data_IF_631796418557
#
_entry.id   IF_631796418557
#
_cell.length_a   1.000
_cell.length_b   1.000
_cell.length_c   1.000
_cell.angle_alpha   90.00
_cell.angle_beta   90.00
_cell.angle_gamma   90.00
#
_symmetry.space_group_name_H-M   'P 1'
#
loop_
_entity.id
_entity.type
_entity.pdbx_description
1 polymer ?
#
# COMPACT_ATOMS: atom_id res chain seq x y z
N UNK A 1 -18.28 25.32 -33.89
CA UNK A 1 -17.87 26.23 -32.84
C UNK A 1 -18.78 26.02 -31.78
N UNK A 2 -18.58 25.36 -31.09
CA UNK A 2 -19.03 25.32 -29.88
C UNK A 2 -17.86 25.21 -28.35
N UNK A 3 -17.84 25.54 -27.31
CA UNK A 3 -16.91 26.09 -26.66
C UNK A 3 -16.80 25.26 -25.38
N UNK A 4 -15.89 24.84 -24.25
CA UNK A 4 -15.60 24.66 -22.88
C UNK A 4 -16.57 22.80 -22.16
N UNK A 5 -14.96 22.53 -22.40
CA UNK A 5 -14.63 21.16 -21.56
C UNK A 5 -14.70 21.94 -19.84
N UNK A 6 -15.54 21.29 -19.21
CA UNK A 6 -15.62 21.19 -17.57
C UNK A 6 -15.77 19.72 -16.98
N UNK A 7 -14.19 19.33 -16.33
CA UNK A 7 -14.32 18.38 -15.95
C UNK A 7 -14.63 18.82 -13.99
N UNK A 8 -15.57 18.09 -13.17
CA UNK A 8 -16.07 18.40 -12.43
C UNK A 8 -15.12 17.94 -11.21
N UNK A 9 -14.24 17.99 -11.33
CA UNK A 9 -13.39 18.21 -9.98
C UNK A 9 -14.61 17.94 -8.33
N UNK A 10 -14.54 16.83 -7.69
CA UNK A 10 -14.77 16.87 -6.82
C UNK A 10 -14.13 16.86 -5.68
N UNK A 11 -13.72 18.09 -5.46
CA UNK A 11 -12.46 18.55 -4.24
C UNK A 11 -13.03 17.81 -3.02
N UNK A 12 -11.82 17.42 -1.97
CA UNK A 12 -11.79 17.21 -0.78
C UNK A 12 -12.59 17.88 0.23
N UNK A 13 -13.81 17.55 1.29
CA UNK A 13 -14.03 18.89 1.96
C UNK A 13 -13.17 19.97 2.39
N UNK A 14 -13.97 20.55 2.01
CA UNK A 14 -13.27 22.24 2.83
C UNK A 14 -12.81 21.74 4.26
N UNK A 15 -11.22 21.94 4.22
CA UNK A 15 -10.76 22.05 5.86
C UNK A 15 -10.57 23.74 6.55
N UNK A 16 -11.27 23.59 7.01
CA UNK A 16 -11.92 24.90 7.42
C UNK A 16 -10.57 25.67 8.07
N UNK A 17 -10.42 27.14 8.16
CA UNK A 17 -9.01 28.03 7.96
C UNK A 17 -8.62 27.40 9.32
N UNK A 18 -7.38 26.95 9.76
CA UNK A 18 -6.70 26.98 10.96
C UNK A 18 -5.83 25.76 11.32
N UNK A 19 -6.70 24.67 10.67
CA UNK A 19 -5.92 23.97 11.32
C UNK A 19 -5.09 22.69 10.52
N UNK A 20 -3.82 23.37 10.48
CA UNK A 20 -2.86 22.13 9.73
C UNK A 20 -2.32 21.42 10.38
N UNK A 21 -2.20 19.86 9.88
CA UNK A 21 -1.51 18.83 10.83
C UNK A 21 0.17 19.44 11.42
N UNK A 22 0.25 19.45 11.99
CA UNK A 22 1.47 19.67 12.53
C UNK A 22 2.46 18.41 12.82
N UNK A 23 3.51 18.38 12.31
CA UNK A 23 4.15 16.98 13.02
C UNK A 23 5.66 17.54 13.82
N UNK A 24 5.62 16.73 14.66
CA UNK A 24 6.80 17.18 15.42
C UNK A 24 7.68 15.34 15.69
N UNK A 25 8.66 15.22 14.93
CA UNK A 25 9.11 13.68 15.84
C UNK A 25 9.81 14.34 16.71
N UNK A 26 9.66 13.14 17.53
CA UNK A 26 9.97 13.14 19.37
C UNK A 26 10.34 12.17 19.71
N UNK A 27 10.98 11.35 19.41
CA UNK A 27 11.43 9.88 19.99
C UNK A 27 12.70 8.85 18.69
N UNK A 28 13.70 8.16 19.37
CA UNK A 28 14.32 7.18 18.87
C UNK A 28 13.58 6.28 18.30
N UNK A 29 14.08 5.14 17.48
CA UNK A 29 13.29 3.94 16.87
C UNK A 29 13.67 2.56 18.00
N UNK A 30 11.62 2.46 17.92
CA UNK A 30 12.21 1.39 18.51
C UNK A 30 11.82 -0.65 17.92
N UNK A 31 12.44 -0.82 18.55
CA UNK A 31 12.74 -2.14 18.88
C UNK A 31 11.65 -3.55 18.34
N UNK A 32 11.58 -3.72 17.18
CA UNK A 32 10.51 -4.94 16.84
C UNK A 32 10.66 -6.01 18.35
N UNK A 33 9.40 -6.56 18.50
CA UNK A 33 8.72 -7.49 18.92
C UNK A 33 8.22 -8.50 17.74
N UNK A 34 8.43 -9.72 18.06
CA UNK A 34 8.39 -10.59 16.79
C UNK A 34 6.32 -10.22 17.16
N UNK A 35 5.04 -10.71 15.90
CA UNK A 35 4.05 -11.45 16.14
C UNK A 35 4.08 -12.94 16.64
N UNK A 36 3.22 -12.93 17.76
CA UNK A 36 2.62 -14.06 18.04
C UNK A 36 1.79 -14.84 16.61
N UNK A 37 2.15 -16.28 16.80
CA UNK A 37 2.13 -17.00 15.65
C UNK A 37 1.11 -18.15 16.11
N UNK A 38 0.03 -18.12 15.63
CA UNK A 38 -1.10 -19.04 16.29
C UNK A 38 -1.25 -20.01 15.18
N UNK A 39 -0.78 -21.12 15.51
CA UNK A 39 -1.16 -22.44 14.34
C UNK A 39 -2.11 -23.03 14.29
N UNK A 40 -3.05 -22.76 13.43
CA UNK A 40 -4.17 -23.49 12.41
C UNK A 40 -4.42 -23.69 11.08
N UNK A 41 -4.86 -24.78 10.50
CA UNK A 41 -4.93 -25.00 9.30
C UNK A 41 -5.29 -24.01 8.67
N UNK A 42 -5.46 -23.54 7.37
CA UNK A 42 -5.37 -22.12 6.99
C UNK A 42 -4.80 -21.10 7.11
N UNK A 43 -3.45 -20.87 7.00
CA UNK A 43 -2.29 -19.71 7.53
C UNK A 43 -3.24 -18.22 7.12
N UNK A 44 -4.08 -17.87 7.94
CA UNK A 44 -4.26 -16.81 8.28
C UNK A 44 -3.99 -16.24 9.70
N UNK A 45 -2.62 -15.58 9.64
CA UNK A 45 -1.68 -15.09 10.23
C UNK A 45 -2.25 -13.16 10.47
N UNK A 46 -3.01 -13.38 11.60
CA UNK A 46 -3.63 -11.81 11.82
C UNK A 46 -2.76 -11.18 12.78
N UNK A 47 -2.29 -10.26 12.16
CA UNK A 47 -1.33 -9.13 12.99
C UNK A 47 -2.14 -7.66 13.09
N UNK A 48 -2.07 -7.47 13.96
CA UNK A 48 -2.50 -5.71 14.39
C UNK A 48 -0.79 -5.10 14.99
N UNK A 49 -0.80 -4.16 13.74
CA UNK A 49 0.17 -2.95 13.53
C UNK A 49 0.12 -1.54 14.00
N UNK A 50 0.84 -1.50 15.69
CA UNK A 50 0.38 -0.13 16.09
C UNK A 50 1.13 1.18 15.22
N UNK A 51 0.36 2.35 15.12
CA UNK A 51 0.94 3.14 14.01
C UNK A 51 2.19 3.81 14.20
N UNK A 52 2.91 4.10 13.27
CA UNK A 52 4.66 4.12 12.91
C UNK A 52 5.38 3.11 13.05
N UNK A 53 4.89 1.87 13.16
CA UNK A 53 5.89 0.57 13.49
C UNK A 53 5.66 -0.04 12.55
N UNK A 54 7.04 -0.61 11.71
CA UNK A 54 6.96 -1.51 10.75
C UNK A 54 6.37 -3.15 11.28
N UNK A 55 6.39 -3.51 10.09
CA UNK A 55 5.82 -4.83 9.89
C UNK A 55 6.53 -6.13 8.54
N UNK A 56 7.14 -6.76 8.95
CA UNK A 56 7.73 -7.68 8.02
C UNK A 56 7.06 -9.28 8.01
N UNK A 57 7.25 -9.89 6.72
CA UNK A 57 5.97 -10.90 6.72
C UNK A 57 5.99 -11.74 5.36
N UNK A 58 6.86 -12.86 5.39
CA UNK A 58 6.39 -13.74 4.07
C UNK A 58 4.95 -14.29 3.52
N UNK A 59 5.58 -13.92 2.14
CA UNK A 59 4.40 -14.21 1.47
C UNK A 59 4.42 -15.20 0.51
N UNK A 60 4.09 -16.27 0.34
CA UNK A 60 4.38 -17.91 -0.24
C UNK A 60 3.16 -17.40 -2.10
N UNK A 61 3.58 -18.54 -3.02
CA UNK A 61 3.11 -18.04 -3.82
C UNK A 61 1.45 -18.90 -3.70
N UNK A 62 0.30 -18.15 -3.88
CA UNK A 62 -0.82 -18.62 -4.11
C UNK A 62 -1.39 -17.88 -2.65
N UNK A 63 -0.52 -17.66 -1.75
CA UNK A 63 -1.04 -16.77 -0.61
C UNK A 63 -1.67 -15.40 -0.63
N UNK A 64 -2.54 -14.66 0.20
CA UNK A 64 -3.28 -13.74 0.23
C UNK A 64 -3.18 -12.55 0.84
N UNK A 65 -2.51 -11.42 1.02
CA UNK A 65 -2.74 -10.66 2.33
C UNK A 65 -3.34 -9.61 1.90
N UNK A 66 -4.50 -9.24 2.90
CA UNK A 66 -5.01 -8.42 3.17
C UNK A 66 -4.84 -7.01 4.46
N UNK A 67 -4.73 -5.93 3.11
CA UNK A 67 -4.63 -4.73 4.14
C UNK A 67 -5.40 -4.14 5.08
N UNK A 68 -5.98 -4.15 6.44
CA UNK A 68 -7.44 -3.45 6.95
C UNK A 68 -6.85 -2.31 7.23
N UNK A 69 -7.02 -0.91 7.11
CA UNK A 69 -7.74 0.48 7.90
C UNK A 69 -8.58 -0.18 9.27
N UNK A 70 -8.02 -0.29 10.44
CA UNK A 70 -9.06 -0.29 11.58
C UNK A 70 -9.84 0.53 11.85
N UNK A 71 -8.90 1.90 12.08
CA UNK A 71 -9.34 3.14 12.41
C UNK A 71 -9.57 4.38 11.81
N UNK A 72 -9.63 4.18 10.12
CA UNK A 72 -10.10 5.68 9.19
C UNK A 72 -8.69 6.03 8.90
N UNK A 73 -8.63 6.49 7.43
CA UNK A 73 -7.21 7.95 7.31
C UNK A 73 -6.22 6.84 7.87
N UNK A 74 -5.56 5.74 7.97
CA UNK A 74 -4.31 5.36 7.64
C UNK A 74 -4.00 5.26 6.36
N UNK A 75 -2.30 5.24 6.03
CA UNK A 75 -1.94 4.78 5.29
C UNK A 75 -0.73 4.18 5.24
N UNK A 76 -0.23 2.91 4.53
CA UNK A 76 0.78 2.05 4.43
C UNK A 76 1.50 2.59 3.39
N UNK A 77 2.98 3.01 3.97
CA UNK A 77 4.33 2.77 2.53
C UNK A 77 4.44 1.05 2.55
N UNK A 78 4.26 -0.15 1.37
CA UNK A 78 4.41 -1.58 1.22
C UNK A 78 6.08 -1.32 -0.03
N UNK A 79 6.38 -2.50 0.48
CA UNK A 79 7.01 -2.72 -0.03
C UNK A 79 7.49 -4.27 0.07
N UNK A 80 7.87 -4.92 -1.78
CA UNK A 80 7.79 -6.05 -1.56
C UNK A 80 8.97 -6.68 -2.48
N UNK A 81 9.44 -8.06 -1.85
CA UNK A 81 10.59 -8.36 -2.21
C UNK A 81 10.70 -10.09 -2.79
N UNK A 82 11.37 -10.49 -3.58
CA UNK A 82 11.42 -12.04 -3.83
C UNK A 82 12.03 -12.71 -2.74
N UNK A 83 10.96 -13.53 -2.32
CA UNK A 83 12.03 -14.30 -1.23
C UNK A 83 13.18 -14.89 -1.30
N UNK A 84 13.14 -15.65 -2.70
CA UNK A 84 14.43 -16.13 -3.51
C UNK A 84 15.21 -15.38 -3.91
N UNK A 85 15.26 -14.07 -3.89
CA UNK A 85 16.48 -12.90 -4.16
C UNK A 85 15.87 -11.61 -3.91
N UNK A 86 16.74 -11.26 -2.25
CA UNK A 86 16.51 -9.70 -2.02
C UNK A 86 16.69 -8.21 -2.71
N UNK A 87 17.32 -8.73 -4.08
CA UNK A 87 17.72 -7.89 -4.87
C UNK A 87 16.30 -7.60 -6.27
N UNK A 88 15.70 -8.93 -6.25
CA UNK A 88 14.47 -8.81 -6.96
C UNK A 88 13.29 -7.85 -6.24
N UNK A 89 13.16 -6.81 -6.57
CA UNK A 89 11.90 -6.08 -5.64
C UNK A 89 10.68 -5.09 -6.05
N UNK A 90 9.46 -5.04 -6.01
CA UNK A 90 8.23 -4.35 -6.38
C UNK A 90 9.23 -2.69 -7.12
N UNK A 91 9.15 -2.54 -8.22
CA UNK A 91 9.44 -1.66 -9.35
C UNK A 91 7.72 -0.75 -9.04
N UNK A 92 7.64 0.19 -8.75
CA UNK A 92 6.83 1.28 -9.08
C UNK A 92 6.97 1.95 -10.56
N UNK A 93 8.06 2.40 -10.85
CA UNK A 93 7.81 3.06 -12.55
C UNK A 93 7.67 1.88 -13.63
N UNK A 94 8.63 1.04 -13.40
CA UNK A 94 7.68 -0.18 -14.48
C UNK A 94 6.46 -0.63 -14.08
N UNK A 95 5.75 -0.58 -13.06
CA UNK A 95 4.02 -0.80 -12.78
C UNK A 95 3.53 -0.07 -13.07
N UNK A 96 3.57 1.58 -13.58
CA UNK A 96 2.84 2.78 -13.91
C UNK A 96 2.95 2.87 -15.35
N UNK A 97 3.83 2.36 -15.41
CA UNK A 97 4.30 2.40 -17.44
C UNK A 97 3.66 1.24 -17.82
N UNK A 98 3.54 -0.02 -17.17
CA UNK A 98 2.69 -1.15 -18.19
C UNK A 98 1.07 -0.65 -18.34
N UNK A 99 0.50 -0.43 -16.97
CA UNK A 99 -0.65 0.16 -16.83
C UNK A 99 -1.21 1.34 -17.65
N UNK A 100 -0.01 2.31 -17.45
CA UNK A 100 -0.87 3.53 -18.06
C UNK A 100 -1.64 4.22 -17.09
N UNK A 101 -1.18 3.99 -15.78
CA UNK A 101 -1.90 4.76 -14.82
C UNK A 101 -1.61 4.63 -13.66
N UNK A 102 -1.34 6.28 -12.66
CA UNK A 102 -1.04 6.51 -11.43
C UNK A 102 -1.34 5.81 -10.55
N UNK A 103 -2.54 5.56 -10.30
CA UNK A 103 -3.51 4.70 -9.37
C UNK A 103 -3.67 2.89 -9.61
N UNK A 104 -2.90 2.45 -8.12
CA UNK A 104 -3.14 1.24 -8.59
C UNK A 104 -4.38 0.65 -7.78
N UNK A 105 -5.30 -0.45 -8.35
CA UNK A 105 -6.65 -0.42 -7.95
C UNK A 105 -6.74 -2.21 -7.95
N UNK A 106 -7.85 -2.81 -7.98
CA UNK A 106 -8.16 -4.00 -8.45
C UNK A 106 -7.59 -4.40 -9.99
N UNK A 107 -7.36 -5.52 -10.25
CA UNK A 107 -6.28 -5.92 -11.54
C UNK A 107 -5.37 -5.52 -11.95
N UNK A 108 -4.52 -4.37 -10.73
CA UNK A 108 -3.19 -3.97 -11.23
C UNK A 108 -2.62 -5.13 -10.88
N UNK A 109 -1.16 -5.55 -11.57
CA UNK A 109 0.06 -6.37 -11.45
C UNK A 109 1.27 -5.49 -11.16
N UNK A 110 1.56 -5.75 -9.96
CA UNK A 110 2.47 -5.27 -9.62
C UNK A 110 4.01 -5.58 -9.93
N UNK A 111 4.75 -4.99 -10.36
CA UNK A 111 6.34 -5.83 -11.29
C UNK A 111 7.55 -5.64 -10.57
N UNK A 112 8.51 -6.49 -11.06
CA UNK A 112 9.19 -6.42 -10.24
C UNK A 112 10.72 -5.02 -11.09
N UNK A 113 11.72 -4.97 -10.27
CA UNK A 113 12.95 -4.40 -11.00
C UNK A 113 13.25 -5.13 -12.63
N UNK A 114 13.36 -6.70 -12.44
CA UNK A 114 13.47 -7.81 -13.14
C UNK A 114 12.30 -7.87 -14.57
N UNK A 115 10.96 -7.18 -13.90
CA UNK A 115 10.23 -7.36 -15.30
C UNK A 115 9.12 -8.37 -14.88
N UNK A 116 8.86 -9.23 -13.25
CA UNK A 116 8.35 -10.15 -12.82
C UNK A 116 7.23 -9.83 -12.66
N UNK A 117 6.08 -10.36 -12.69
CA UNK A 117 4.83 -10.14 -12.01
C UNK A 117 5.23 -10.88 -10.96
N UNK A 118 4.75 -9.86 -9.47
CA UNK A 118 5.16 -10.22 -7.86
C UNK A 118 3.35 -10.72 -7.91
N UNK A 119 3.09 -9.36 -7.60
CA UNK A 119 1.11 -9.67 -6.82
C UNK A 119 0.29 -9.36 -7.55
N UNK A 120 -0.97 -9.57 -7.68
CA UNK A 120 -1.70 -8.67 -8.36
C UNK A 120 -2.58 -8.38 -7.10
N UNK A 121 -3.45 -6.95 -7.43
CA UNK A 121 -4.55 -6.54 -6.76
C UNK A 121 -5.88 -6.99 -6.99
N UNK A 122 -6.73 -8.07 -5.78
CA UNK A 122 -7.65 -9.10 -6.40
C UNK A 122 -8.67 -8.16 -6.09
N UNK A 123 -8.38 -7.70 -5.03
CA UNK A 123 -10.14 -6.66 -4.11
C UNK A 123 -9.32 -5.22 -3.72
N UNK A 124 -10.13 -4.41 -3.88
CA UNK A 124 -9.81 -2.65 -3.44
C UNK A 124 -10.92 -1.77 -2.84
N UNK A 125 -11.37 -1.53 -1.75
CA UNK A 125 -12.12 -0.44 -1.40
C UNK A 125 -11.78 0.71 -1.41
N UNK A 126 -10.54 0.86 -1.34
CA UNK A 126 -10.26 2.30 -1.34
C UNK A 126 -9.99 3.15 -2.65
N UNK A 127 -9.62 2.00 -3.94
CA UNK A 127 -10.37 2.70 -5.28
C UNK A 127 -9.10 3.68 -6.07
N UNK A 128 -8.40 4.36 -4.76
CA UNK A 128 -6.92 5.28 -5.43
C UNK A 128 -5.66 5.11 -4.47
N UNK A 129 -5.00 3.78 -4.78
CA UNK A 129 -3.80 3.69 -4.09
C UNK A 129 -2.63 4.12 -5.40
N UNK A 130 -2.09 5.48 -4.28
CA UNK A 130 -0.74 5.75 -5.16
C UNK A 130 0.28 5.31 -4.61
N UNK A 131 1.36 5.36 -6.19
CA UNK A 131 2.77 5.11 -5.19
C UNK A 131 3.63 6.33 -5.44
N UNK A 132 3.26 7.49 -5.22
CA UNK A 132 3.98 8.74 -5.48
C UNK A 132 4.13 9.39 -3.94
N UNK A 133 4.68 8.76 -3.14
CA UNK A 133 5.32 9.79 -1.82
C UNK A 133 6.10 10.69 -2.57
#
# INVERSE_FOLDING_TARGET
MDESRRQRRRALPHLAPGKRARFHQHRPPVRLRSPVMNSHNHHCCDATIAAGEPFLAEVKAGQTVRILDLEGNQAVDTLFFSLANSRERYDVQRTLRRQNSVYLTTGSVLFSNLGRPMLTIIDDTCGRHDTLG
#
